data_IF_756523879884
#
_entry.id   IF_756523879884
#
_cell.length_a   1.000
_cell.length_b   1.000
_cell.length_c   1.000
_cell.angle_alpha   90.00
_cell.angle_beta   90.00
_cell.angle_gamma   90.00
#
_symmetry.space_group_name_H-M   'P 1'
#
loop_
_entity.id
_entity.type
_entity.pdbx_description
1 polymer ?
#
# COMPACT_ATOMS: atom_id res chain seq x y z
N UNK A 1 -25.55 -1.59 -0.17
CA UNK A 1 -25.21 -3.22 -0.51
C UNK A 1 -24.78 -2.71 -2.10
N UNK A 2 -23.16 -2.25 -2.07
CA UNK A 2 -21.73 -3.30 -2.44
C UNK A 2 -20.90 -2.68 -1.56
N UNK A 3 -20.62 -2.76 -0.33
CA UNK A 3 -19.33 -2.29 0.27
C UNK A 3 -19.22 -3.55 1.78
N UNK A 4 -19.25 -5.05 0.96
CA UNK A 4 -18.94 -6.06 1.73
C UNK A 4 -17.99 -6.54 1.41
N UNK A 5 -17.13 -6.81 2.35
CA UNK A 5 -15.70 -7.28 2.50
C UNK A 5 -14.43 -6.58 1.99
N UNK A 6 -14.25 -4.76 2.16
CA UNK A 6 -13.13 -4.16 2.17
C UNK A 6 -12.35 -4.51 3.56
N UNK A 7 -11.95 -5.68 4.14
CA UNK A 7 -10.88 -5.31 4.94
C UNK A 7 -9.63 -4.82 3.75
N UNK A 8 -9.20 -3.97 3.04
CA UNK A 8 -8.35 -3.46 2.60
C UNK A 8 -8.18 -2.52 2.96
N UNK A 9 -7.20 -2.22 4.44
CA UNK A 9 -6.76 -0.44 4.41
C UNK A 9 -6.06 0.23 2.97
N UNK A 10 -6.53 0.89 2.25
CA UNK A 10 -6.17 1.60 1.43
C UNK A 10 -5.72 2.58 1.92
N UNK A 11 -4.62 2.71 2.15
CA UNK A 11 -3.68 4.12 2.73
C UNK A 11 -2.93 4.58 1.99
N UNK A 12 -3.24 5.92 1.91
CA UNK A 12 -2.38 6.85 0.52
C UNK A 12 -0.98 7.25 1.38
N UNK A 13 -0.21 7.54 0.06
CA UNK A 13 1.30 7.80 0.89
C UNK A 13 1.54 8.30 1.86
N UNK A 14 0.94 10.01 1.61
CA UNK A 14 0.97 10.86 2.92
C UNK A 14 0.18 10.16 4.08
N UNK A 15 -0.84 9.24 4.17
CA UNK A 15 -1.12 8.72 5.56
C UNK A 15 -0.01 7.49 6.15
N UNK A 16 0.91 6.91 5.34
CA UNK A 16 1.58 6.18 6.14
C UNK A 16 2.94 6.98 6.13
N UNK A 17 3.10 8.27 5.78
CA UNK A 17 4.13 9.30 6.34
C UNK A 17 4.08 9.73 7.52
N UNK A 18 2.83 9.98 7.91
CA UNK A 18 2.17 10.64 8.98
C UNK A 18 2.69 9.78 10.44
N UNK A 19 2.09 8.29 9.54
CA UNK A 19 1.74 7.07 11.08
C UNK A 19 3.69 6.91 11.18
N UNK A 20 4.67 6.93 10.33
CA UNK A 20 6.21 6.18 10.17
C UNK A 20 6.90 7.19 10.53
N UNK A 21 6.96 8.44 10.49
CA UNK A 21 7.46 9.34 10.52
C UNK A 21 9.14 9.55 9.72
N UNK A 22 8.33 8.97 8.49
CA UNK A 22 9.41 8.67 7.16
C UNK A 22 8.87 9.81 6.31
N UNK A 23 10.11 10.26 5.38
CA UNK A 23 9.74 11.32 4.24
C UNK A 23 9.08 10.38 3.19
N UNK A 24 8.02 11.28 2.73
CA UNK A 24 7.42 10.34 1.34
C UNK A 24 7.83 9.93 -0.02
N UNK A 25 9.10 10.31 -0.06
CA UNK A 25 10.08 9.69 -1.24
C UNK A 25 10.51 8.39 -0.75
N UNK A 26 10.91 8.63 0.66
CA UNK A 26 11.18 6.96 1.63
C UNK A 26 10.22 5.88 1.45
N UNK A 27 9.42 6.20 2.14
CA UNK A 27 7.91 5.35 1.82
C UNK A 27 7.83 5.02 0.04
N UNK A 28 7.84 5.80 -0.67
CA UNK A 28 7.46 5.75 -1.94
C UNK A 28 8.55 4.24 -2.46
N UNK A 29 9.94 4.74 -2.45
CA UNK A 29 10.53 3.62 -2.85
C UNK A 29 10.34 2.53 -2.06
N UNK A 30 9.81 1.90 -0.91
CA UNK A 30 9.69 1.17 0.01
C UNK A 30 8.32 0.48 -0.96
N UNK A 31 7.32 1.24 -0.89
CA UNK A 31 6.19 0.65 -1.80
C UNK A 31 7.30 0.06 -3.11
N UNK A 32 7.76 0.74 -4.01
CA UNK A 32 7.92 0.02 -5.55
C UNK A 32 9.07 -1.18 -4.91
N UNK A 33 9.76 -1.46 -4.00
CA UNK A 33 10.36 -2.59 -3.98
C UNK A 33 9.39 -3.50 -3.65
N UNK A 34 8.46 -3.55 -2.73
CA UNK A 34 7.36 -4.54 -2.26
C UNK A 34 6.43 -4.79 -3.73
N UNK A 35 6.57 -3.62 -4.66
CA UNK A 35 5.44 -4.17 -5.77
C UNK A 35 6.41 -4.92 -6.62
N UNK A 36 7.81 -4.53 -6.82
CA UNK A 36 8.32 -5.39 -7.30
C UNK A 36 8.39 -7.23 -7.06
N UNK A 37 8.09 -7.11 -5.77
CA UNK A 37 8.45 -8.45 -5.09
C UNK A 37 6.66 -9.01 -4.87
N UNK A 38 5.99 -8.49 -5.62
CA UNK A 38 4.64 -8.89 -5.47
C UNK A 38 4.12 -8.32 -4.59
N UNK A 39 4.60 -7.89 -3.25
CA UNK A 39 3.34 -8.03 -2.18
C UNK A 39 2.50 -7.14 -1.83
N UNK A 40 2.96 -5.84 -2.90
CA UNK A 40 1.75 -4.93 -3.16
C UNK A 40 1.47 -4.76 -4.20
N UNK A 41 0.43 -3.87 -4.96
CA UNK A 41 -0.08 -3.85 -5.92
C UNK A 41 -0.11 -2.51 -5.92
N UNK A 42 -0.24 -1.44 -7.32
CA UNK A 42 -0.97 -0.25 -6.97
C UNK A 42 -1.19 0.54 -8.46
N UNK A 43 -1.86 1.54 -8.17
CA UNK A 43 -2.50 2.01 -9.68
C UNK A 43 -2.66 3.41 -9.56
N UNK A 44 -2.32 4.15 -10.63
CA UNK A 44 -2.35 5.74 -10.74
C UNK A 44 -3.66 6.15 -10.49
N UNK A 45 -3.89 7.20 -9.71
CA UNK A 45 -5.08 8.00 -9.45
C UNK A 45 -4.64 9.33 -9.37
N UNK A 46 -5.51 9.87 -9.96
CA UNK A 46 -4.96 11.74 -10.32
C UNK A 46 -3.73 12.20 -10.46
N UNK A 47 -2.95 12.89 -8.92
CA UNK A 47 -1.72 12.96 -9.10
C UNK A 47 -1.13 12.01 -8.35
N UNK A 48 -1.74 11.25 -7.73
CA UNK A 48 -1.20 10.35 -6.44
C UNK A 48 -1.14 9.02 -7.31
N UNK A 49 -0.69 8.16 -6.34
CA UNK A 49 -0.95 6.55 -6.26
C UNK A 49 -1.55 5.24 -5.41
N UNK A 50 -2.55 4.89 -5.58
CA UNK A 50 -3.07 4.06 -4.34
C UNK A 50 -2.38 2.75 -4.26
N UNK A 51 -2.33 2.36 -3.81
CA UNK A 51 -1.49 1.30 -3.14
C UNK A 51 -2.30 0.13 -2.15
N UNK A 52 -2.25 -0.97 -2.51
CA UNK A 52 -2.86 -2.62 -1.47
C UNK A 52 -2.18 -3.29 -1.42
N UNK A 53 -2.64 -4.08 -0.54
CA UNK A 53 -1.72 -5.22 0.01
C UNK A 53 -2.62 -6.53 -1.02
N UNK A 54 -1.16 -7.73 -2.07
CA UNK A 54 -1.67 -8.57 -2.22
C UNK A 54 -2.32 -9.53 -1.67
N UNK A 55 -2.75 -10.57 -1.73
CA UNK A 55 -2.89 -12.18 -1.21
C UNK A 55 -1.61 -12.58 -0.56
N UNK A 56 -0.45 -12.71 -1.33
CA UNK A 56 1.05 -12.59 -1.11
C UNK A 56 1.38 -11.91 -0.32
N UNK A 57 1.01 -11.04 0.31
CA UNK A 57 1.68 -9.78 0.92
C UNK A 57 1.21 -10.07 2.11
N UNK A 58 -0.13 -10.49 2.37
CA UNK A 58 -1.06 -10.65 3.43
C UNK A 58 -0.57 -12.19 4.25
N UNK A 59 -0.46 -13.10 3.34
CA UNK A 59 0.09 -14.32 3.87
C UNK A 59 2.11 -14.28 4.69
N UNK A 60 2.83 -13.25 4.19
CA UNK A 60 3.91 -12.54 4.77
C UNK A 60 3.48 -12.07 6.06
N UNK A 61 2.91 -11.62 6.58
CA UNK A 61 2.43 -10.59 7.77
C UNK A 61 1.61 -11.66 8.52
N UNK A 62 1.04 -12.52 8.09
CA UNK A 62 0.16 -13.43 9.11
C UNK A 62 1.39 -14.29 9.78
N UNK A 63 2.65 -14.33 9.32
CA UNK A 63 3.42 -15.16 10.01
C UNK A 63 4.12 -14.68 10.78
#
# INVERSE_FOLDING_TARGET
REFVSSDDPVLSSPEIAEEFGFTSSGIYKRLQDLESRGLVESKKVGQGRAWWITPKGRAMIEQ
#
